data_IF_335173119832
#
_entry.id   IF_335173119832
#
_cell.length_a   1.000
_cell.length_b   1.000
_cell.length_c   1.000
_cell.angle_alpha   90.00
_cell.angle_beta   90.00
_cell.angle_gamma   90.00
#
_symmetry.space_group_name_H-M   'P 1'
#
loop_
_entity.id
_entity.type
_entity.pdbx_description
1 polymer ?
#
# COMPACT_ATOMS: atom_id res chain seq x y z
N UNK A 1 -9.38 13.82 -1.61
CA UNK A 1 -8.29 12.55 -1.16
C UNK A 1 -7.34 13.60 -1.02
N UNK A 2 -6.26 13.47 -0.27
CA UNK A 2 -4.81 13.83 -0.08
C UNK A 2 -3.88 12.88 -0.38
N UNK A 3 -2.94 13.05 -0.91
CA UNK A 3 -1.82 12.31 -1.37
C UNK A 3 -0.70 13.27 -0.54
N UNK A 4 -0.64 12.89 0.73
CA UNK A 4 0.28 13.60 1.66
C UNK A 4 1.73 12.85 1.17
N UNK A 5 2.81 13.50 0.61
CA UNK A 5 3.93 13.04 0.80
C UNK A 5 4.81 11.84 0.16
N UNK A 6 5.12 11.26 -0.83
CA UNK A 6 5.49 9.94 -0.97
C UNK A 6 7.09 9.70 -0.21
N UNK A 7 7.01 8.86 0.36
CA UNK A 7 8.11 8.10 1.50
C UNK A 7 8.56 6.91 0.48
N UNK A 8 9.72 7.80 0.20
CA UNK A 8 10.80 6.37 -0.32
C UNK A 8 10.33 4.97 0.27
N UNK A 9 10.36 4.07 -0.59
CA UNK A 9 9.80 2.68 -0.62
C UNK A 9 8.70 2.52 0.39
N UNK A 10 7.45 3.28 -0.12
CA UNK A 10 6.09 2.94 0.92
C UNK A 10 5.75 2.47 -0.50
N UNK A 11 4.34 1.89 -0.40
CA UNK A 11 3.28 1.15 -1.87
C UNK A 11 2.56 2.47 -2.21
N UNK A 12 2.53 3.45 -1.60
CA UNK A 12 1.62 4.72 -2.28
C UNK A 12 2.90 5.89 -2.87
N UNK A 13 4.27 6.14 -2.12
CA UNK A 13 5.12 5.87 -3.50
C UNK A 13 5.52 5.51 -4.60
N UNK A 14 5.27 4.07 -4.87
CA UNK A 14 5.64 3.45 -5.89
C UNK A 14 4.30 3.56 -6.81
N UNK A 15 3.17 3.69 -6.19
CA UNK A 15 1.70 3.85 -7.02
C UNK A 15 1.95 5.72 -7.74
N UNK A 16 2.62 6.68 -6.87
CA UNK A 16 2.54 7.82 -7.49
C UNK A 16 3.74 7.76 -8.97
N UNK A 17 4.91 6.99 -8.36
CA UNK A 17 5.61 7.06 -9.73
C UNK A 17 4.92 6.08 -11.04
N UNK A 18 4.36 5.19 -11.21
CA UNK A 18 3.41 4.88 -11.61
C UNK A 18 3.09 5.44 -12.22
N UNK A 19 1.98 6.19 -11.92
CA UNK A 19 0.88 7.34 -12.01
C UNK A 19 1.78 8.33 -12.66
N UNK A 20 2.86 9.03 -12.44
CA UNK A 20 3.62 10.10 -12.88
C UNK A 20 4.25 9.69 -14.06
N UNK A 21 4.68 8.57 -14.50
CA UNK A 21 5.17 7.65 -15.71
C UNK A 21 4.18 7.92 -16.67
N UNK A 22 3.05 8.03 -16.98
CA UNK A 22 1.81 7.72 -17.69
C UNK A 22 1.98 9.05 -18.59
N UNK A 23 1.37 8.74 -19.57
CA UNK A 23 0.68 10.11 -20.39
C UNK A 23 -0.24 10.61 -19.87
N UNK A 24 -0.18 12.35 -19.88
CA UNK A 24 -1.46 13.29 -19.47
C UNK A 24 -3.04 12.72 -19.19
N UNK A 25 -2.94 12.05 -20.26
CA UNK A 25 -4.54 11.43 -20.73
C UNK A 25 -4.74 10.34 -20.19
N UNK A 26 -3.88 9.45 -19.97
CA UNK A 26 -4.18 8.64 -19.06
C UNK A 26 -3.75 8.50 -17.31
N UNK A 27 -3.07 9.33 -16.80
CA UNK A 27 -3.05 10.10 -15.66
C UNK A 27 -4.07 10.92 -15.08
N UNK A 28 -4.70 11.54 -16.31
CA UNK A 28 -6.17 12.57 -15.60
C UNK A 28 -6.76 11.15 -15.52
N UNK A 29 -7.38 10.51 -16.21
CA UNK A 29 -8.14 9.99 -16.14
C UNK A 29 -8.19 8.62 -15.09
N UNK A 30 -6.98 8.33 -14.99
CA UNK A 30 -6.94 7.30 -13.62
C UNK A 30 -6.90 8.18 -12.36
N UNK A 31 -6.50 9.20 -12.14
CA UNK A 31 -6.83 9.83 -10.62
C UNK A 31 -8.47 10.50 -10.92
N UNK A 32 -8.94 10.83 -11.88
CA UNK A 32 -10.50 11.22 -11.53
C UNK A 32 -11.26 9.83 -11.42
N UNK A 33 -11.34 8.80 -11.68
CA UNK A 33 -11.61 7.01 -11.46
C UNK A 33 -11.56 6.89 -10.28
N UNK A 34 -10.19 7.55 -9.58
CA UNK A 34 -9.76 7.50 -8.04
C UNK A 34 -10.44 8.43 -7.17
N UNK A 35 -11.26 8.90 -7.54
CA UNK A 35 -11.98 10.17 -7.27
C UNK A 35 -10.94 11.58 -6.51
N UNK A 36 -9.77 11.73 -7.32
CA UNK A 36 -9.48 12.94 -7.00
C UNK A 36 -9.98 13.84 -7.70
N UNK A 37 -10.24 14.62 -7.13
CA UNK A 37 -10.84 16.39 -7.57
C UNK A 37 -9.94 17.62 -7.85
N UNK A 38 -8.45 17.26 -7.46
CA UNK A 38 -7.76 18.36 -7.69
C UNK A 38 -6.10 17.49 -7.84
N UNK A 39 -5.75 18.37 -9.28
CA UNK A 39 -3.96 17.81 -9.40
C UNK A 39 -3.42 19.09 -8.92
N UNK A 40 -2.54 19.19 -7.64
CA UNK A 40 -1.34 20.26 -7.45
C UNK A 40 -0.04 19.72 -8.17
N UNK A 41 0.70 21.24 -8.34
CA UNK A 41 1.97 21.14 -9.29
C UNK A 41 2.93 22.10 -8.59
N UNK A 42 3.57 21.58 -8.36
CA UNK A 42 4.65 22.89 -7.76
C UNK A 42 5.71 23.13 -9.03
N UNK A 43 5.47 23.97 -9.76
CA UNK A 43 6.12 24.40 -11.00
C UNK A 43 7.73 24.49 -10.48
N UNK A 44 8.26 24.69 -9.72
CA UNK A 44 9.57 24.13 -9.15
C UNK A 44 11.01 22.96 -9.40
N UNK A 45 9.34 21.85 -9.65
CA UNK A 45 9.63 20.52 -10.16
C UNK A 45 9.72 20.36 -11.53
N UNK A 46 9.70 21.33 -12.45
CA UNK A 46 9.99 21.04 -13.68
C UNK A 46 10.53 22.23 -14.14
N UNK A 47 11.52 21.53 -15.63
CA UNK A 47 12.46 22.34 -16.11
C UNK A 47 11.69 23.64 -17.19
N UNK A 48 10.39 23.64 -17.51
CA UNK A 48 9.49 24.22 -18.35
C UNK A 48 8.67 24.61 -17.41
N UNK A 49 8.89 24.35 -15.93
CA UNK A 49 7.71 25.59 -15.11
C UNK A 49 6.46 24.52 -15.11
N UNK A 50 6.46 23.46 -15.58
CA UNK A 50 5.11 22.96 -15.90
C UNK A 50 3.86 22.99 -17.15
N UNK A 51 4.45 23.81 -17.66
CA UNK A 51 3.87 24.58 -18.98
C UNK A 51 3.20 23.71 -19.61
N UNK A 52 4.36 22.49 -20.49
CA UNK A 52 3.85 21.79 -20.71
C UNK A 52 2.58 20.77 -20.62
N UNK A 53 2.51 20.06 -19.35
CA UNK A 53 1.61 19.45 -18.48
C UNK A 53 0.42 20.36 -18.26
N UNK A 54 0.48 21.42 -18.23
CA UNK A 54 -0.90 22.46 -17.68
C UNK A 54 -1.33 22.74 -18.98
N UNK A 55 -0.55 22.70 -20.41
CA UNK A 55 -1.46 22.60 -22.00
C UNK A 55 -2.09 21.90 -22.19
N UNK A 56 -1.28 20.58 -21.60
CA UNK A 56 -2.50 19.18 -21.91
C UNK A 56 -3.38 19.35 -21.01
N UNK A 57 -3.30 19.36 -20.33
CA UNK A 57 -4.69 19.12 -19.31
C UNK A 57 -5.91 20.12 -19.65
N UNK A 58 -5.02 21.88 -20.12
CA UNK A 58 -6.10 22.71 -20.67
C UNK A 58 -6.97 21.73 -21.78
N UNK A 59 -6.19 21.21 -22.98
CA UNK A 59 -6.51 20.64 -23.89
C UNK A 59 -7.26 19.55 -23.84
N UNK A 60 -7.28 18.86 -22.22
CA UNK A 60 -8.61 17.70 -21.87
C UNK A 60 -9.82 18.34 -21.40
N UNK A 61 -10.01 19.68 -21.55
CA UNK A 61 -11.11 20.36 -21.01
C UNK A 61 -10.88 20.53 -19.57
N UNK A 62 -9.74 20.73 -18.67
CA UNK A 62 -9.38 20.79 -17.50
C UNK A 62 -9.08 22.23 -17.47
N UNK A 63 -10.00 23.70 -17.64
CA UNK A 63 -9.87 24.57 -17.74
C UNK A 63 -9.57 25.81 -16.13
N UNK A 64 -9.78 24.80 -15.13
CA UNK A 64 -10.35 25.42 -13.67
C UNK A 64 -8.73 25.45 -13.26
N UNK A 65 -8.09 26.40 -12.67
CA UNK A 65 -6.82 26.61 -12.42
C UNK A 65 -6.88 28.00 -11.36
N UNK A 66 -6.28 27.48 -10.57
CA UNK A 66 -5.54 28.30 -9.08
C UNK A 66 -4.36 28.13 -8.99
N UNK A 67 -4.14 29.77 -9.08
CA UNK A 67 -2.75 30.15 -8.98
C UNK A 67 -2.41 30.09 -7.57
N UNK A 68 -1.25 30.07 -6.84
CA UNK A 68 -0.35 30.46 -5.42
C UNK A 68 -0.27 31.97 -5.81
N UNK A 69 0.19 33.22 -4.96
CA UNK A 69 0.49 34.49 -5.09
C UNK A 69 1.87 34.52 -5.63
N UNK A 70 2.11 33.40 -5.40
CA UNK A 70 3.66 33.52 -6.06
C UNK A 70 4.11 33.02 -7.46
N UNK A 71 2.62 32.57 -7.87
CA UNK A 71 2.95 31.76 -9.48
C UNK A 71 3.58 30.50 -9.45
N UNK A 72 4.30 29.69 -8.38
CA UNK A 72 4.99 28.72 -8.36
C UNK A 72 4.32 27.26 -7.86
N UNK A 73 3.04 27.73 -7.55
CA UNK A 73 2.14 26.50 -7.30
C UNK A 73 0.55 26.72 -7.52
N UNK A 74 0.04 25.45 -9.02
CA UNK A 74 -1.02 25.49 -9.57
C UNK A 74 -1.62 24.10 -9.09
N UNK A 75 -2.82 24.70 -8.73
CA UNK A 75 -3.83 23.54 -8.08
C UNK A 75 -4.75 23.80 -9.64
N UNK A 76 -5.40 22.44 -10.45
CA UNK A 76 -5.84 22.14 -11.16
C UNK A 76 -7.11 21.33 -11.28
N UNK A 77 -8.35 22.05 -10.92
CA UNK A 77 -9.37 21.35 -10.95
C UNK A 77 -9.88 20.17 -12.29
N UNK A 78 -10.62 18.72 -11.31
CA UNK A 78 -10.34 18.03 -11.89
C UNK A 78 -11.95 17.02 -12.05
N UNK A 79 -12.23 16.27 -12.75
CA UNK A 79 -14.12 15.65 -12.72
C UNK A 79 -13.84 14.62 -11.98
N UNK A 80 -13.63 14.21 -10.76
CA UNK A 80 -13.61 13.22 -9.79
C UNK A 80 -14.82 12.25 -10.01
N UNK A 81 -14.85 10.84 -10.73
CA UNK A 81 -15.67 9.53 -9.98
C UNK A 81 -16.16 10.03 -8.47
N UNK A 82 -17.57 10.26 -8.70
CA UNK A 82 -18.52 10.47 -7.58
C UNK A 82 -18.66 8.89 -6.60
N UNK A 83 -18.73 7.87 -7.39
CA UNK A 83 -18.49 6.78 -6.93
C UNK A 83 -17.59 5.95 -7.62
N UNK A 84 -16.31 6.12 -6.70
CA UNK A 84 -14.83 5.34 -7.57
C UNK A 84 -14.94 4.04 -6.91
N UNK A 85 -15.10 3.13 -8.14
CA UNK A 85 -14.92 1.89 -8.07
C UNK A 85 -12.62 1.41 -7.53
N UNK A 86 -12.65 1.71 -6.89
CA UNK A 86 -11.16 1.00 -6.51
C UNK A 86 -10.97 -0.10 -6.87
N UNK A 87 -9.99 -1.14 -7.26
CA UNK A 87 -9.55 -2.17 -7.54
C UNK A 87 -8.99 -2.77 -6.29
N UNK A 88 -9.39 -3.41 -5.66
CA UNK A 88 -8.97 -3.83 -4.21
C UNK A 88 -7.20 -4.40 -4.40
N UNK A 89 -6.54 -3.71 -3.57
CA UNK A 89 -5.06 -4.37 -3.50
C UNK A 89 -4.84 -5.68 -3.06
N UNK A 90 -4.10 -6.46 -3.87
CA UNK A 90 -3.90 -7.82 -3.50
C UNK A 90 -3.09 -8.13 -2.82
N UNK A 91 -2.29 -6.93 -2.15
CA UNK A 91 -1.39 -7.08 -0.88
C UNK A 91 -1.55 -6.44 0.42
N UNK A 92 -0.75 -6.24 1.27
CA UNK A 92 -0.65 -5.74 2.53
C UNK A 92 0.19 -4.67 2.32
N UNK A 93 0.07 -3.54 3.18
CA UNK A 93 1.13 -2.93 3.17
C UNK A 93 1.70 -2.85 4.39
N UNK A 94 2.54 -2.60 4.55
CA UNK A 94 3.73 -2.68 5.71
C UNK A 94 4.04 -1.58 6.37
N UNK A 95 3.49 -1.75 7.90
CA UNK A 95 3.17 -0.62 8.40
C UNK A 95 4.58 -0.47 9.60
N UNK A 96 5.09 -0.83 11.00
CA UNK A 96 5.74 -0.45 12.00
C UNK A 96 6.63 -1.90 12.07
N UNK A 97 7.87 -1.72 12.36
CA UNK A 97 8.60 -3.42 13.12
C UNK A 97 9.56 -3.59 11.76
N UNK A 98 9.79 -2.88 10.65
CA UNK A 98 10.21 -3.93 9.73
C UNK A 98 11.84 -2.82 9.28
N UNK A 99 12.61 -3.27 8.71
CA UNK A 99 13.71 -3.35 8.76
C UNK A 99 13.19 -2.35 7.20
N UNK A 100 13.87 -1.18 6.75
CA UNK A 100 14.31 -0.92 5.00
C UNK A 100 14.43 -2.23 4.28
N UNK A 101 13.94 -2.50 3.01
CA UNK A 101 14.62 -3.36 1.94
C UNK A 101 14.36 -2.71 1.11
N UNK A 102 15.34 -3.46 0.07
CA UNK A 102 15.56 -2.84 -1.51
C UNK A 102 14.05 -3.69 -1.71
N UNK A 103 14.03 -3.37 -3.41
CA UNK A 103 12.63 -4.20 -3.76
C UNK A 103 12.46 -5.00 -4.23
N UNK A 104 13.39 -6.14 -3.89
CA UNK A 104 13.58 -7.54 -4.24
C UNK A 104 13.62 -8.29 -3.15
N UNK A 105 14.05 -7.71 -2.00
CA UNK A 105 14.37 -8.07 -0.29
C UNK A 105 13.31 -8.72 0.27
N UNK A 106 13.33 -9.70 1.20
CA UNK A 106 12.34 -9.34 1.83
C UNK A 106 12.69 -9.11 3.05
N UNK A 107 11.56 -8.11 4.04
CA UNK A 107 11.25 -7.36 4.65
C UNK A 107 11.38 -8.38 6.03
N UNK A 108 12.32 -7.81 7.05
CA UNK A 108 12.84 -8.16 8.14
C UNK A 108 12.36 -7.54 9.17
N UNK A 109 11.80 -8.01 10.48
CA UNK A 109 11.33 -7.45 11.57
C UNK A 109 12.56 -7.50 12.39
N UNK A 110 12.83 -6.45 13.61
CA UNK A 110 13.42 -6.87 14.72
C UNK A 110 12.69 -6.79 16.08
N UNK A 111 11.53 -6.98 16.14
CA UNK A 111 10.52 -7.21 17.06
C UNK A 111 9.25 -7.80 16.63
N UNK A 112 8.16 -6.95 17.19
CA UNK A 112 6.75 -6.87 16.27
C UNK A 112 6.49 -5.84 15.24
N UNK A 113 5.55 -6.64 14.45
CA UNK A 113 5.35 -6.11 13.02
C UNK A 113 4.05 -5.89 12.65
N UNK A 114 3.97 -4.72 11.66
CA UNK A 114 2.30 -4.45 11.78
C UNK A 114 2.18 -4.42 10.25
N UNK A 115 0.96 -4.96 9.55
CA UNK A 115 0.49 -4.58 8.03
C UNK A 115 -0.67 -4.28 8.45
N UNK A 116 -1.13 -3.31 7.27
CA UNK A 116 -2.66 -2.88 7.27
C UNK A 116 -3.14 -3.39 6.33
N UNK A 117 -4.45 -3.43 6.06
CA UNK A 117 -5.02 -3.25 4.65
C UNK A 117 -6.40 -2.17 4.73
N UNK A 118 -6.24 -1.55 3.41
CA UNK A 118 -7.67 -0.48 3.36
C UNK A 118 -8.77 -1.42 2.28
N UNK A 119 -9.54 -1.60 2.94
CA UNK A 119 -10.81 -2.18 2.30
C UNK A 119 -11.61 -0.91 1.80
N UNK A 120 -12.15 -0.39 0.50
CA UNK A 120 -12.39 0.79 -0.11
C UNK A 120 -14.13 0.67 -0.15
N UNK A 121 -14.63 -0.43 0.15
CA UNK A 121 -16.25 -0.95 0.33
C UNK A 121 -16.80 -0.35 1.24
N UNK A 122 -18.09 -0.06 1.10
CA UNK A 122 -18.89 0.03 2.26
C UNK A 122 -18.73 -1.52 2.98
N UNK A 123 -18.64 -2.32 2.18
CA UNK A 123 -19.12 -3.63 2.78
C UNK A 123 -18.32 -4.68 3.23
N UNK A 124 -18.14 -5.55 4.41
CA UNK A 124 -17.30 -6.12 4.96
C UNK A 124 -17.05 -7.18 3.99
N UNK A 125 -15.57 -7.72 3.69
CA UNK A 125 -15.33 -8.91 2.80
C UNK A 125 -14.73 -10.01 3.09
N UNK A 126 -14.68 -11.08 3.00
CA UNK A 126 -14.28 -12.52 3.34
C UNK A 126 -13.26 -12.49 2.16
N UNK A 127 -12.24 -12.69 2.88
CA UNK A 127 -10.68 -12.55 2.26
C UNK A 127 -9.40 -13.34 2.87
N UNK A 128 -8.64 -14.07 2.25
CA UNK A 128 -7.53 -15.13 2.26
C UNK A 128 -6.42 -14.27 2.75
N UNK A 129 -5.80 -13.92 3.58
CA UNK A 129 -4.53 -13.32 3.51
C UNK A 129 -3.53 -14.31 3.87
N UNK A 130 -2.37 -14.48 3.03
CA UNK A 130 -1.36 -15.11 3.06
C UNK A 130 -0.02 -14.54 2.80
N UNK A 131 0.75 -14.67 3.77
CA UNK A 131 1.98 -14.34 4.39
C UNK A 131 3.03 -15.37 4.17
N UNK A 132 3.97 -15.02 3.34
CA UNK A 132 5.46 -16.04 2.97
C UNK A 132 6.20 -15.51 3.53
N UNK A 133 6.92 -16.72 4.75
CA UNK A 133 7.67 -15.53 6.38
C UNK A 133 8.82 -17.22 6.13
N UNK A 134 9.95 -16.64 6.45
CA UNK A 134 11.21 -17.49 6.97
C UNK A 134 11.73 -16.96 8.68
N UNK A 135 12.85 -17.61 8.88
CA UNK A 135 13.48 -16.75 10.80
C UNK A 135 14.58 -17.44 10.34
N UNK A 136 15.84 -16.74 10.89
CA UNK A 136 17.27 -17.36 10.85
C UNK A 136 17.20 -18.48 11.97
N UNK A 137 16.56 -19.30 12.09
CA UNK A 137 16.38 -20.24 13.18
C UNK A 137 15.43 -20.62 13.79
N UNK A 138 14.59 -21.58 14.26
CA UNK A 138 13.03 -22.00 14.84
C UNK A 138 12.82 -20.76 15.94
N UNK A 139 11.51 -20.55 15.43
CA UNK A 139 10.71 -19.08 16.25
C UNK A 139 9.23 -19.45 15.92
N UNK A 140 8.98 -19.24 17.07
CA UNK A 140 7.24 -19.08 17.28
C UNK A 140 6.86 -17.57 17.08
N UNK A 141 6.23 -17.08 15.80
CA UNK A 141 5.12 -15.99 15.81
C UNK A 141 3.80 -15.88 16.28
N UNK A 142 3.31 -15.20 16.76
CA UNK A 142 2.03 -14.41 16.98
C UNK A 142 1.59 -13.75 15.94
N UNK A 143 -0.15 -14.07 15.29
CA UNK A 143 -0.64 -13.03 14.30
C UNK A 143 -1.63 -12.77 14.88
N UNK A 144 -2.11 -11.21 14.88
CA UNK A 144 -3.40 -10.93 15.41
C UNK A 144 -4.24 -10.32 13.98
N UNK A 145 -5.33 -10.14 14.17
CA UNK A 145 -5.71 -9.25 13.06
C UNK A 145 -7.27 -8.49 13.83
N UNK A 146 -6.73 -7.46 13.56
CA UNK A 146 -7.73 -6.10 14.23
C UNK A 146 -8.19 -6.55 15.88
N UNK A 147 -6.58 -6.72 16.67
CA UNK A 147 -6.45 -7.05 17.67
C UNK A 147 -7.67 -8.16 18.14
N UNK A 148 -8.56 -8.95 17.95
CA UNK A 148 -8.89 -9.80 18.32
C UNK A 148 -7.95 -11.43 18.54
N UNK A 149 -8.53 -12.67 18.21
CA UNK A 149 -7.94 -13.87 18.91
C UNK A 149 -6.25 -13.92 17.56
N UNK A 150 -5.75 -14.22 18.69
CA UNK A 150 -4.08 -14.78 18.43
C UNK A 150 -4.03 -16.25 17.81
N UNK A 151 -3.50 -15.88 16.95
CA UNK A 151 -2.69 -17.45 16.01
C UNK A 151 -1.66 -17.88 16.36
N UNK A 152 -0.78 -18.57 16.55
CA UNK A 152 0.27 -18.87 16.76
C UNK A 152 0.92 -19.65 15.74
N UNK A 153 2.27 -19.91 14.89
CA UNK A 153 2.71 -20.52 14.02
C UNK A 153 3.99 -20.73 14.54
N UNK A 154 4.59 -21.61 14.10
CA UNK A 154 6.01 -22.27 14.48
C UNK A 154 7.05 -22.17 12.69
N UNK A 155 7.73 -21.19 13.09
CA UNK A 155 8.47 -20.95 11.26
C UNK A 155 9.94 -21.32 11.64
N UNK A 156 10.66 -21.51 10.53
CA UNK A 156 11.79 -21.81 10.42
C UNK A 156 12.93 -21.31 9.46
N UNK A 157 13.94 -21.69 9.26
CA UNK A 157 14.78 -21.20 8.35
C UNK A 157 14.47 -21.56 6.35
N UNK A 158 13.15 -22.19 6.58
CA UNK A 158 13.02 -22.22 5.05
C UNK A 158 11.21 -21.48 4.72
N UNK A 159 11.18 -20.93 3.74
CA UNK A 159 9.96 -20.43 3.35
C UNK A 159 8.71 -21.05 3.64
N UNK A 160 8.11 -20.57 3.95
CA UNK A 160 6.92 -21.02 4.71
C UNK A 160 5.86 -20.23 4.39
N UNK A 161 4.24 -20.56 4.15
CA UNK A 161 3.22 -19.64 3.96
C UNK A 161 2.44 -20.03 5.46
N UNK A 162 1.88 -18.96 5.69
CA UNK A 162 0.55 -18.50 6.90
C UNK A 162 0.08 -18.02 6.04
N UNK A 163 -1.33 -19.27 6.39
CA UNK A 163 -2.44 -18.57 5.68
C UNK A 163 -3.83 -17.99 6.59
N UNK A 164 -4.48 -16.83 6.75
CA UNK A 164 -5.71 -16.50 7.57
C UNK A 164 -6.81 -16.35 6.94
N UNK A 165 -8.25 -16.74 7.11
CA UNK A 165 -9.50 -16.70 7.01
C UNK A 165 -9.96 -15.87 7.58
N UNK A 166 -9.85 -14.02 7.20
CA UNK A 166 -10.65 -13.21 7.41
C UNK A 166 -11.79 -12.08 6.81
N UNK A 167 -12.61 -11.57 7.80
CA UNK A 167 -13.50 -10.48 7.54
C UNK A 167 -13.00 -9.47 7.41
N UNK A 168 -12.88 -8.67 6.41
CA UNK A 168 -11.97 -7.12 5.68
C UNK A 168 -13.29 -6.22 6.17
N UNK A 169 -13.75 -5.30 7.31
CA UNK A 169 -14.06 -4.70 7.46
C UNK A 169 -13.85 -3.66 6.54
N UNK A 170 -15.29 -2.61 6.64
CA UNK A 170 -14.87 -1.19 5.74
C UNK A 170 -13.79 -0.25 5.84
N UNK A 171 -12.73 0.29 5.27
CA UNK A 171 -11.93 1.38 6.22
C UNK A 171 -10.44 0.40 6.12
N UNK A 172 -9.83 0.58 7.11
CA UNK A 172 -8.10 0.36 7.56
C UNK A 172 -8.68 -0.93 8.70
N UNK A 173 -7.84 -1.86 8.48
CA UNK A 173 -7.62 -3.46 8.93
C UNK A 173 -6.17 -3.77 9.26
N UNK A 174 -5.88 -3.89 10.27
CA UNK A 174 -4.29 -4.15 10.88
C UNK A 174 -4.63 -5.84 11.47
N UNK A 175 -2.94 -6.32 10.65
CA UNK A 175 -2.61 -7.50 11.19
C UNK A 175 -1.05 -7.01 12.10
N UNK A 176 -1.32 -7.44 13.03
CA UNK A 176 0.14 -7.58 14.60
C UNK A 176 0.71 -9.21 14.00
N UNK A 177 2.16 -9.01 13.96
CA UNK A 177 2.73 -10.31 13.83
C UNK A 177 3.83 -9.52 14.97
N UNK A 178 3.51 -10.62 16.20
CA UNK A 178 5.02 -10.26 17.25
C UNK A 178 5.63 -11.92 17.30
N UNK A 179 6.63 -11.55 17.32
CA UNK A 179 7.71 -13.09 17.57
C UNK A 179 7.41 -13.36 19.10
N UNK A 180 7.49 -14.33 19.85
CA UNK A 180 7.07 -14.96 20.88
C UNK A 180 9.13 -15.03 21.97
N UNK A 181 10.04 -15.34 20.92
CA UNK A 181 11.10 -15.52 21.11
C UNK A 181 11.97 -14.08 21.22
N UNK A 182 12.87 -13.37 21.73
CA UNK A 182 13.67 -12.31 21.12
C UNK A 182 14.24 -12.55 20.04
N UNK A 183 14.58 -11.01 19.25
CA UNK A 183 15.39 -11.19 18.12
C UNK A 183 16.65 -11.34 18.42
N UNK A 184 17.36 -12.50 17.46
CA UNK A 184 18.55 -12.35 17.32
C UNK A 184 19.67 -11.91 16.56
N UNK A 185 21.30 -11.73 17.43
CA UNK A 185 21.84 -10.96 16.61
C UNK A 185 22.41 -12.04 15.60
N UNK A 186 22.33 -11.52 14.04
CA UNK A 186 22.92 -12.64 13.20
C UNK A 186 24.28 -11.94 12.73
N UNK A 187 25.58 -12.77 13.20
CA UNK A 187 26.79 -12.25 12.66
C UNK A 187 27.52 -11.64 11.65
N UNK A 188 26.81 -12.78 10.44
CA UNK A 188 26.88 -12.36 9.31
C UNK A 188 26.64 -11.13 8.67
N UNK A 189 25.77 -10.12 9.36
CA UNK A 189 25.42 -8.90 8.83
C UNK A 189 25.44 -7.78 10.28
N UNK A 190 26.30 -6.76 10.15
CA UNK A 190 26.75 -6.07 10.60
C UNK A 190 25.95 -5.43 11.86
N UNK A 191 25.88 -6.61 13.01
CA UNK A 191 24.86 -6.69 14.07
C UNK A 191 23.55 -6.45 14.41
N UNK A 192 23.02 -6.31 13.40
CA UNK A 192 21.36 -6.30 13.07
C UNK A 192 20.69 -6.99 13.65
N UNK A 193 19.59 -6.86 14.79
CA UNK A 193 18.61 -7.57 15.25
C UNK A 193 17.37 -8.02 14.04
N UNK A 194 17.59 -9.68 13.87
CA UNK A 194 16.50 -9.87 13.38
C UNK A 194 15.92 -10.93 13.62
N UNK A 195 14.47 -11.07 13.65
CA UNK A 195 13.60 -12.46 14.32
C UNK A 195 12.93 -12.95 13.15
N UNK A 196 12.29 -12.30 12.38
CA UNK A 196 12.18 -13.08 11.10
C UNK A 196 11.32 -12.31 9.96
N UNK A 197 11.38 -12.96 8.81
CA UNK A 197 11.15 -12.06 7.45
C UNK A 197 9.88 -12.16 6.36
N UNK A 198 9.19 -11.53 6.06
CA UNK A 198 8.52 -11.83 5.19
C UNK A 198 8.51 -11.48 3.49
N UNK A 199 8.63 -12.12 3.04
CA UNK A 199 9.16 -12.04 1.29
C UNK A 199 7.95 -11.98 0.88
N UNK A 200 6.51 -12.14 1.26
CA UNK A 200 5.43 -11.86 0.02
C UNK A 200 4.16 -11.69 1.04
N UNK A 201 3.14 -10.94 0.94
CA UNK A 201 1.33 -11.22 1.59
C UNK A 201 1.10 -10.66 -0.26
N UNK A 202 -0.14 -11.57 -0.01
CA UNK A 202 -1.26 -11.69 -0.93
C UNK A 202 -2.21 -11.70 -0.06
N UNK A 203 -3.68 -11.35 -0.72
CA UNK A 203 -4.85 -10.74 -0.43
C UNK A 203 -5.83 -11.34 -1.65
N UNK A 204 -5.99 -12.56 -1.11
CA UNK A 204 -7.12 -13.41 -2.46
C UNK A 204 -8.60 -13.39 -1.56
N UNK A 205 -9.85 -12.39 -2.60
CA UNK A 205 -10.75 -12.38 -2.29
C UNK A 205 -11.67 -13.48 -2.90
N UNK A 206 -13.12 -14.23 -2.06
CA UNK A 206 -13.37 -15.00 -2.35
C UNK A 206 -14.83 -14.51 -3.44
N UNK A 207 -14.59 -14.73 -4.39
CA UNK A 207 -15.55 -15.07 -5.91
C UNK A 207 -16.84 -15.25 -5.30
N UNK A 208 -17.87 -14.29 -5.00
CA UNK A 208 -18.76 -14.64 -4.67
C UNK A 208 -19.72 -14.99 -6.57
N UNK A 209 -19.59 -16.03 -6.02
CA UNK A 209 -20.33 -16.67 -6.99
C UNK A 209 -21.82 -16.15 -6.76
N UNK A 210 -22.48 -15.13 -8.13
CA UNK A 210 -23.90 -14.44 -8.23
C UNK A 210 -24.68 -15.93 -8.73
N UNK A 211 -25.21 -16.32 -7.33
CA UNK A 211 -26.44 -17.20 -7.90
C UNK A 211 -27.57 -15.92 -8.50
N UNK A 212 -27.73 -16.83 -9.56
CA UNK A 212 -28.81 -16.39 -10.15
C UNK A 212 -30.20 -16.72 -9.43
N UNK A 213 -30.47 -16.19 -8.48
CA UNK A 213 -32.14 -16.75 -8.27
C UNK A 213 -32.84 -16.15 -9.33
N UNK A 214 -33.33 -17.42 -10.05
CA UNK A 214 -34.49 -17.46 -11.12
C UNK A 214 -35.76 -17.48 -10.80
#
# INVERSE_FOLDING_TARGET
RFNYGALKGRSRGRWQREVEELPTVELVRRIEQYGFSALYLNRRGFTDRGEKLLGELRALGRTQFIEGALGEQVVVLLEPNLTPKLPLARTLTFGRGWHSARAAEPRWAYGPGSFSYYNPTALPRPATVRLTVSAAGPRTVSLAFNAGEKMTRAIGAARQEISLQVTLRPGFNRFDLQPVEPAQRLTQERGQLKSFAVHATAVDFEERVAINDR
#
